data_IF_534532853135
#
_entry.id   IF_534532853135
#
_cell.length_a   1.000
_cell.length_b   1.000
_cell.length_c   1.000
_cell.angle_alpha   90.00
_cell.angle_beta   90.00
_cell.angle_gamma   90.00
#
_symmetry.space_group_name_H-M   'P 1'
#
loop_
_entity.id
_entity.type
_entity.pdbx_description
1 polymer ?
#
# COMPACT_ATOMS: atom_id res chain seq x y z
N UNK A 1 -6.55 17.52 -10.44
CA UNK A 1 -7.20 15.76 -9.94
C UNK A 1 -8.30 15.84 -11.28
N UNK A 2 -7.94 13.98 -11.91
CA UNK A 2 -8.85 14.01 -12.53
C UNK A 2 -8.52 11.84 -12.64
N UNK A 3 -9.48 11.02 -12.42
CA UNK A 3 -9.55 9.86 -12.42
C UNK A 3 -10.59 9.49 -13.84
N UNK A 4 -9.79 8.49 -14.75
CA UNK A 4 -10.76 7.75 -15.44
C UNK A 4 -10.90 5.89 -15.56
N UNK A 5 -12.27 5.95 -15.14
CA UNK A 5 -12.41 4.23 -15.21
C UNK A 5 -13.35 4.27 -16.40
N UNK A 6 -12.81 2.76 -16.94
CA UNK A 6 -13.36 2.04 -18.33
C UNK A 6 -14.27 1.18 -17.56
N UNK A 7 -15.43 1.12 -18.61
CA UNK A 7 -16.67 0.24 -18.10
C UNK A 7 -16.39 -1.37 -18.39
N UNK A 8 -15.36 -1.43 -19.44
CA UNK A 8 -14.77 -2.66 -20.03
C UNK A 8 -13.56 -2.95 -18.65
N UNK A 9 -14.71 -3.89 -17.95
CA UNK A 9 -13.28 -4.70 -16.59
C UNK A 9 -13.32 -3.77 -15.32
N UNK A 10 -13.87 -2.47 -15.53
CA UNK A 10 -14.07 -1.76 -14.51
C UNK A 10 -12.63 -0.84 -14.27
N UNK A 11 -11.76 -0.35 -15.50
CA UNK A 11 -10.82 -0.75 -15.12
C UNK A 11 -10.47 0.77 -15.05
N UNK A 12 -9.57 1.58 -14.07
CA UNK A 12 -9.06 2.74 -13.74
C UNK A 12 -7.77 2.81 -14.47
N UNK A 13 -7.63 3.40 -15.49
CA UNK A 13 -6.76 3.84 -16.71
C UNK A 13 -6.07 5.04 -16.43
N UNK A 14 -6.56 6.04 -15.84
CA UNK A 14 -5.61 7.54 -15.33
C UNK A 14 -6.53 7.85 -13.72
N UNK A 15 -5.28 8.37 -13.40
CA UNK A 15 -5.21 8.89 -11.96
C UNK A 15 -4.39 10.12 -11.81
N UNK A 16 -4.31 11.35 -12.36
CA UNK A 16 -3.59 12.64 -12.32
C UNK A 16 -3.77 13.35 -10.97
N UNK A 17 -2.62 14.15 -10.62
CA UNK A 17 -2.30 15.26 -9.64
C UNK A 17 -3.12 16.09 -10.16
N UNK A 18 -2.97 17.34 -9.67
CA UNK A 18 -3.73 18.52 -9.72
C UNK A 18 -2.22 19.46 -10.29
N UNK A 19 -1.60 18.69 -10.21
CA UNK A 19 -0.11 19.25 -11.56
C UNK A 19 -0.24 18.66 -13.20
N UNK A 20 -1.51 17.79 -12.88
CA UNK A 20 -2.39 16.85 -14.71
C UNK A 20 -0.83 15.76 -14.57
N UNK A 21 -0.20 15.35 -13.87
CA UNK A 21 1.01 14.82 -13.77
C UNK A 21 0.15 13.05 -13.52
N UNK A 22 0.52 12.20 -14.68
CA UNK A 22 -0.04 10.73 -14.90
C UNK A 22 0.59 10.05 -13.64
N UNK A 23 -0.19 9.48 -12.68
CA UNK A 23 0.14 8.42 -11.19
C UNK A 23 -0.01 6.93 -11.60
N UNK A 24 -0.45 6.52 -12.57
CA UNK A 24 -0.63 4.80 -13.37
C UNK A 24 0.40 5.21 -14.67
N UNK A 25 0.50 3.81 -14.89
CA UNK A 25 1.09 3.69 -16.24
C UNK A 25 0.34 2.94 -16.81
N UNK A 26 0.24 3.12 -18.32
CA UNK A 26 -0.61 2.29 -18.97
C UNK A 26 0.15 2.22 -20.17
N UNK A 27 0.77 0.99 -20.90
CA UNK A 27 1.32 1.01 -22.33
C UNK A 27 1.03 1.82 -23.47
N UNK A 28 1.43 2.32 -24.30
CA UNK A 28 1.41 2.57 -24.90
C UNK A 28 0.90 1.58 -26.39
N UNK A 29 1.03 0.04 -26.15
CA UNK A 29 0.62 -0.86 -26.78
C UNK A 29 -0.47 -1.79 -26.80
N UNK A 30 -1.36 -0.93 -25.39
CA UNK A 30 -2.25 -1.71 -24.53
C UNK A 30 -3.39 -1.85 -25.72
N UNK A 31 -3.47 -2.94 -25.93
CA UNK A 31 -5.00 -3.29 -26.89
C UNK A 31 -6.30 -4.20 -26.22
N UNK A 32 -6.98 -3.34 -26.08
CA UNK A 32 -8.26 -3.95 -25.46
C UNK A 32 -8.72 -5.63 -25.83
N UNK A 33 -7.54 -6.03 -26.81
CA UNK A 33 -7.76 -7.23 -27.29
C UNK A 33 -6.64 -8.50 -27.31
N UNK A 34 -6.08 -8.74 -26.28
CA UNK A 34 -5.46 -9.66 -25.55
C UNK A 34 -6.08 -10.99 -25.70
N UNK A 35 -5.55 -11.95 -26.06
CA UNK A 35 -6.03 -13.74 -25.56
C UNK A 35 -6.02 -14.19 -24.68
N UNK A 36 -6.93 -14.20 -23.40
CA UNK A 36 -7.25 -14.83 -22.39
C UNK A 36 -6.84 -16.18 -22.10
N UNK A 37 -6.26 -16.20 -20.85
CA UNK A 37 -6.51 -16.46 -19.61
C UNK A 37 -5.28 -16.69 -18.30
N UNK A 38 -5.17 -15.38 -17.48
CA UNK A 38 -4.56 -15.14 -16.30
C UNK A 38 -5.66 -14.39 -15.67
N UNK A 39 -5.65 -14.67 -14.21
CA UNK A 39 -6.03 -13.18 -13.29
C UNK A 39 -7.54 -13.53 -13.63
N UNK A 40 -7.95 -14.31 -13.98
CA UNK A 40 -9.30 -14.54 -13.55
C UNK A 40 -10.18 -13.75 -15.24
N UNK A 41 -11.73 -13.51 -14.93
CA UNK A 41 -12.70 -13.12 -15.82
C UNK A 41 -12.95 -11.49 -15.71
N UNK A 42 -13.01 -11.31 -14.62
CA UNK A 42 -13.79 -9.77 -14.29
C UNK A 42 -13.11 -8.40 -15.00
N UNK A 43 -11.86 -8.56 -15.09
CA UNK A 43 -11.61 -7.75 -15.49
C UNK A 43 -11.72 -7.74 -17.55
N UNK A 44 -12.91 -8.77 -17.76
CA UNK A 44 -12.43 -9.04 -19.06
C UNK A 44 -14.11 -8.69 -19.56
N UNK A 45 -14.99 -8.10 -18.56
CA UNK A 45 -16.46 -8.33 -18.85
C UNK A 45 -16.96 -6.47 -18.97
N UNK A 46 -17.77 -6.37 -19.19
CA UNK A 46 -18.68 -4.72 -19.32
C UNK A 46 -19.37 -4.80 -18.16
N UNK A 47 -18.67 -4.08 -17.04
CA UNK A 47 -19.51 -3.75 -16.00
C UNK A 47 -20.74 -2.73 -16.12
N UNK A 48 -21.55 -2.32 -15.02
CA UNK A 48 -22.86 -1.41 -15.28
C UNK A 48 -22.19 -0.30 -14.26
N UNK A 49 -22.68 0.56 -14.43
CA UNK A 49 -23.16 1.60 -13.26
C UNK A 49 -23.69 1.04 -12.40
N UNK A 50 -23.94 1.03 -11.36
CA UNK A 50 -25.02 0.81 -9.93
C UNK A 50 -25.77 1.79 -9.92
N UNK A 51 -27.19 2.14 -9.96
CA UNK A 51 -27.90 3.26 -9.84
C UNK A 51 -28.25 3.00 -8.30
N UNK A 52 -28.34 2.21 -7.68
CA UNK A 52 -28.82 2.00 -6.09
C UNK A 52 -27.70 1.04 -5.56
N UNK A 53 -26.63 2.02 -5.03
CA UNK A 53 -25.91 1.01 -4.40
C UNK A 53 -25.85 1.32 -2.80
N UNK A 54 -25.70 0.08 -2.22
CA UNK A 54 -25.52 -0.62 -0.35
C UNK A 54 -24.99 0.92 0.01
N UNK A 55 -25.77 1.65 1.06
CA UNK A 55 -25.08 2.40 1.80
C UNK A 55 -23.73 2.24 2.11
N UNK A 56 -22.57 3.10 1.76
CA UNK A 56 -20.92 2.94 2.83
C UNK A 56 -21.54 3.81 3.97
N UNK A 57 -20.88 3.16 5.00
CA UNK A 57 -20.50 3.76 6.73
C UNK A 57 -20.29 5.44 6.66
N UNK A 58 -21.10 5.83 7.05
CA UNK A 58 -21.68 7.22 6.78
C UNK A 58 -20.65 8.41 6.94
N UNK A 59 -20.92 9.45 6.35
CA UNK A 59 -20.19 10.81 6.14
C UNK A 59 -18.95 10.83 5.79
N UNK A 60 -18.78 10.30 4.41
CA UNK A 60 -17.84 10.32 3.58
C UNK A 60 -17.70 11.79 3.23
N UNK A 61 -16.77 13.00 3.52
CA UNK A 61 -16.76 14.39 2.40
C UNK A 61 -16.25 14.21 1.08
N UNK A 62 -16.31 12.86 0.68
CA UNK A 62 -15.58 12.53 -1.43
C UNK A 62 -17.26 12.48 -1.88
N UNK A 63 -17.41 13.71 -2.56
CA UNK A 63 -18.85 13.83 -3.58
C UNK A 63 -18.46 13.78 -4.62
N UNK A 64 -17.06 12.33 -5.22
CA UNK A 64 -16.45 12.27 -6.54
C UNK A 64 -16.16 10.75 -6.32
N UNK A 65 -17.26 10.29 -6.77
CA UNK A 65 -16.90 8.66 -7.10
C UNK A 65 -18.13 8.21 -8.18
N UNK A 66 -17.82 6.43 -8.72
CA UNK A 66 -18.23 5.87 -9.32
C UNK A 66 -18.77 4.23 -8.74
N UNK A 67 -19.63 3.88 -8.76
CA UNK A 67 -19.91 2.62 -8.09
C UNK A 67 -20.36 1.70 -9.55
N UNK A 68 -19.86 0.47 -9.61
CA UNK A 68 -19.67 -0.58 -10.97
C UNK A 68 -20.34 -1.57 -10.14
N UNK A 69 -20.62 -2.64 -11.05
CA UNK A 69 -21.25 -3.69 -10.65
C UNK A 69 -20.98 -4.51 -11.60
N UNK A 70 -20.80 -6.26 -11.03
CA UNK A 70 -20.50 -6.68 -12.33
C UNK A 70 -21.81 -8.16 -11.80
N UNK A 71 -22.32 -8.56 -12.72
CA UNK A 71 -22.87 -10.01 -11.87
C UNK A 71 -22.43 -10.75 -12.93
N UNK A 72 -23.09 -12.09 -13.07
CA UNK A 72 -22.61 -13.31 -13.76
C UNK A 72 -23.44 -13.40 -14.87
N UNK A 73 -23.10 -13.71 -16.74
CA UNK A 73 -23.96 -13.58 -17.46
C UNK A 73 -23.92 -15.30 -18.05
N UNK A 74 -24.41 -15.62 -18.76
CA UNK A 74 -24.64 -17.12 -19.22
C UNK A 74 -23.65 -17.99 -19.35
N UNK A 75 -22.33 -17.31 -20.29
CA UNK A 75 -21.13 -17.34 -20.51
C UNK A 75 -20.06 -17.41 -19.28
N UNK A 76 -20.46 -16.76 -18.54
CA UNK A 76 -19.60 -16.49 -17.24
C UNK A 76 -19.99 -18.25 -16.07
N UNK A 77 -21.28 -18.74 -16.08
CA UNK A 77 -21.52 -19.67 -15.48
C UNK A 77 -20.91 -20.96 -16.34
N UNK A 78 -20.65 -21.34 -17.17
CA UNK A 78 -20.12 -21.77 -18.22
C UNK A 78 -18.76 -22.33 -17.40
N UNK A 79 -17.98 -20.83 -16.94
CA UNK A 79 -16.97 -20.92 -16.90
C UNK A 79 -16.62 -20.98 -15.09
N UNK A 80 -17.16 -20.43 -14.60
CA UNK A 80 -17.14 -20.22 -13.05
C UNK A 80 -19.14 -20.59 -12.66
N UNK A 81 -19.60 -21.69 -12.31
CA UNK A 81 -20.85 -21.70 -12.01
C UNK A 81 -21.55 -21.23 -10.73
N UNK A 82 -20.86 -20.09 -10.13
CA UNK A 82 -21.49 -19.75 -9.30
C UNK A 82 -21.92 -18.25 -9.53
N UNK A 83 -23.64 -18.22 -8.89
CA UNK A 83 -24.18 -16.42 -8.66
C UNK A 83 -23.55 -15.71 -7.59
N UNK A 84 -22.77 -14.63 -8.33
CA UNK A 84 -22.32 -13.38 -7.33
C UNK A 84 -22.99 -12.45 -7.62
N UNK A 85 -22.42 -11.32 -6.98
CA UNK A 85 -22.58 -9.53 -6.98
C UNK A 85 -21.23 -9.27 -6.79
N UNK A 86 -20.63 -8.61 -7.46
CA UNK A 86 -19.21 -8.00 -7.50
C UNK A 86 -19.00 -6.41 -7.89
N UNK A 87 -19.00 -5.69 -6.88
CA UNK A 87 -19.46 -4.00 -6.66
C UNK A 87 -18.02 -3.62 -6.64
N UNK A 88 -17.76 -2.55 -7.20
CA UNK A 88 -16.68 -1.80 -7.19
C UNK A 88 -16.85 -0.21 -6.62
N UNK A 89 -16.70 0.37 -6.06
CA UNK A 89 -16.27 1.50 -5.80
C UNK A 89 -15.17 2.26 -6.19
N UNK A 90 -15.11 3.23 -6.84
CA UNK A 90 -14.05 4.14 -7.06
C UNK A 90 -14.38 5.46 -6.88
N UNK A 91 -13.41 6.20 -5.66
CA UNK A 91 -13.51 7.19 -5.20
C UNK A 91 -11.68 8.14 -5.52
N UNK A 92 -12.35 9.26 -5.82
CA UNK A 92 -11.43 10.29 -5.85
C UNK A 92 -11.46 11.74 -4.97
N UNK A 93 -10.53 11.48 -3.64
CA UNK A 93 -10.44 12.18 -2.67
C UNK A 93 -10.22 13.55 -2.96
N UNK A 94 -10.64 14.51 -1.79
CA UNK A 94 -10.55 16.16 -2.08
C UNK A 94 -9.03 16.02 -2.21
N UNK A 95 -8.37 15.45 -1.41
CA UNK A 95 -6.62 15.75 -1.19
C UNK A 95 -6.10 15.21 -2.58
N UNK A 96 -6.47 14.45 -3.65
CA UNK A 96 -6.37 13.14 -4.78
C UNK A 96 -5.80 11.91 -4.60
N UNK A 97 -6.61 11.51 -3.39
CA UNK A 97 -6.05 10.11 -2.93
C UNK A 97 -6.88 9.27 -4.03
N UNK A 98 -6.82 7.88 -4.67
CA UNK A 98 -7.51 6.98 -5.15
C UNK A 98 -8.08 5.91 -4.39
N UNK A 99 -9.42 5.86 -3.82
CA UNK A 99 -10.04 4.89 -3.19
C UNK A 99 -10.71 3.55 -3.82
N UNK A 100 -10.02 2.70 -3.68
CA UNK A 100 -11.23 1.51 -4.45
C UNK A 100 -11.60 0.29 -3.16
N UNK A 101 -12.68 0.58 -3.31
CA UNK A 101 -13.50 -0.53 -2.24
C UNK A 101 -14.29 -1.50 -3.24
N UNK A 102 -13.78 -2.90 -3.28
CA UNK A 102 -14.53 -3.91 -3.95
C UNK A 102 -15.27 -4.80 -2.71
N UNK A 103 -16.36 -5.29 -3.38
CA UNK A 103 -17.73 -6.04 -2.49
C UNK A 103 -17.60 -7.08 -3.48
N UNK A 104 -17.65 -8.36 -2.80
CA UNK A 104 -18.21 -9.52 -3.44
C UNK A 104 -19.01 -10.31 -2.58
N UNK A 105 -20.16 -10.04 -3.12
CA UNK A 105 -21.83 -11.09 -2.68
C UNK A 105 -21.61 -12.07 -2.85
N UNK A 106 -21.83 -13.66 -2.04
CA UNK A 106 -22.40 -14.78 -2.59
C UNK A 106 -24.37 -14.58 -2.63
N UNK A 107 -24.58 -14.47 -3.77
CA UNK A 107 -25.64 -14.68 -4.33
C UNK A 107 -26.29 -16.14 -4.81
N UNK A 108 -25.22 -17.04 -4.55
CA UNK A 108 -25.70 -18.82 -4.97
C UNK A 108 -26.36 -19.16 -3.40
N UNK A 109 -26.74 -20.21 -4.06
CA UNK A 109 -27.47 -21.42 -2.52
C UNK A 109 -26.40 -22.09 -2.30
N UNK A 110 -25.09 -22.30 -2.28
CA UNK A 110 -23.48 -23.18 -2.59
C UNK A 110 -22.67 -21.76 -2.21
N UNK A 111 -21.62 -22.38 -1.28
CA UNK A 111 -20.18 -21.52 -0.83
C UNK A 111 -19.28 -21.81 -2.39
N UNK A 112 -18.49 -21.13 -2.48
CA UNK A 112 -17.61 -20.59 -3.16
C UNK A 112 -16.48 -20.32 -2.64
N UNK A 113 -15.36 -19.88 -3.33
CA UNK A 113 -14.08 -19.36 -3.04
C UNK A 113 -13.38 -18.73 -3.93
N UNK A 114 -12.47 -17.89 -3.70
CA UNK A 114 -11.45 -17.10 -4.76
C UNK A 114 -10.71 -16.44 -4.05
N UNK A 115 -9.58 -15.99 -4.73
CA UNK A 115 -8.41 -15.23 -5.03
C UNK A 115 -8.78 -13.90 -5.31
N UNK A 116 -8.14 -12.43 -4.72
CA UNK A 116 -8.38 -11.27 -5.47
C UNK A 116 -7.23 -10.67 -5.18
N UNK A 117 -6.83 -9.39 -6.51
CA UNK A 117 -5.79 -8.45 -6.49
C UNK A 117 -6.02 -7.62 -6.76
N UNK A 118 -6.16 -6.25 -6.68
CA UNK A 118 -5.62 -4.97 -7.36
C UNK A 118 -4.29 -4.77 -8.00
N UNK A 119 -4.76 -5.08 -9.47
CA UNK A 119 -3.57 -4.50 -9.94
C UNK A 119 -2.93 -3.65 -10.53
N UNK A 120 -2.19 -2.78 -9.48
CA UNK A 120 -1.87 -1.58 -9.72
C UNK A 120 -0.60 -1.04 -10.56
N UNK A 121 -0.56 -0.45 -11.47
CA UNK A 121 0.39 -0.32 -12.45
C UNK A 121 0.56 1.35 -11.93
N UNK A 122 1.67 1.88 -11.16
CA UNK A 122 2.12 3.04 -10.89
C UNK A 122 3.39 3.52 -11.84
N UNK A 123 3.00 4.73 -12.72
CA UNK A 123 3.95 4.99 -13.11
C UNK A 123 5.20 5.69 -12.67
N UNK A 124 6.62 5.30 -12.64
CA UNK A 124 7.60 5.41 -12.19
C UNK A 124 8.34 6.35 -13.16
N UNK A 125 9.76 7.03 -12.26
CA UNK A 125 11.03 7.72 -13.35
C UNK A 125 11.68 7.21 -13.85
N UNK A 126 12.83 6.08 -13.02
CA UNK A 126 13.44 5.03 -13.83
C UNK A 126 12.91 3.69 -12.45
N UNK A 127 12.57 2.21 -13.15
CA UNK A 127 12.68 1.26 -12.01
C UNK A 127 14.34 1.50 -11.29
N UNK A 128 15.42 2.05 -12.00
CA UNK A 128 16.32 1.70 -11.11
C UNK A 128 16.27 2.91 -9.46
N UNK A 129 15.93 3.35 -10.14
CA UNK A 129 15.84 4.78 -8.97
C UNK A 129 14.75 4.55 -7.71
N UNK A 130 13.66 3.38 -8.28
CA UNK A 130 12.58 2.91 -7.55
C UNK A 130 12.82 2.02 -5.85
N UNK A 131 11.99 1.61 -5.17
CA UNK A 131 12.28 0.98 -3.76
C UNK A 131 11.26 0.87 -3.84
N UNK A 132 10.33 -0.50 -2.93
CA UNK A 132 9.48 -0.71 -1.74
C UNK A 132 9.93 -1.06 -1.28
N UNK A 133 9.32 -0.24 0.34
CA UNK A 133 9.81 -0.18 1.86
C UNK A 133 8.10 -0.84 2.19
N UNK A 134 8.17 -1.77 3.16
CA UNK A 134 6.98 -1.98 4.33
C UNK A 134 7.18 -3.62 3.99
N UNK A 135 8.08 -4.19 2.82
CA UNK A 135 8.12 -5.59 3.26
C UNK A 135 8.88 -6.12 3.14
N UNK A 136 10.10 -5.56 4.42
CA UNK A 136 11.60 -5.92 4.10
C UNK A 136 10.96 -7.38 5.70
N UNK A 137 12.12 -8.36 5.79
CA UNK A 137 11.86 -9.46 6.56
C UNK A 137 10.76 -10.38 6.57
N UNK A 138 9.62 -9.91 5.52
CA UNK A 138 8.74 -10.83 5.07
C UNK A 138 8.97 -11.98 4.08
N UNK A 139 7.50 -13.32 4.41
CA UNK A 139 7.79 -14.44 3.41
C UNK A 139 7.45 -13.70 1.87
N UNK A 140 7.82 -14.69 0.89
CA UNK A 140 7.22 -14.42 -0.69
C UNK A 140 7.18 -15.78 -1.19
N UNK A 141 6.17 -16.02 -2.44
CA UNK A 141 6.17 -17.13 -3.35
C UNK A 141 6.60 -16.22 -4.26
N UNK A 142 7.88 -17.20 -4.93
CA UNK A 142 8.05 -16.25 -5.99
C UNK A 142 8.08 -17.37 -7.29
N UNK A 143 7.32 -16.43 -8.31
CA UNK A 143 6.52 -17.13 -9.01
C UNK A 143 7.48 -17.02 -10.47
N UNK A 144 8.66 -16.61 -10.53
CA UNK A 144 9.48 -17.08 -11.59
C UNK A 144 10.64 -18.30 -10.74
N UNK A 145 10.35 -19.09 -9.64
CA UNK A 145 10.88 -20.10 -9.08
C UNK A 145 9.70 -21.17 -8.78
N UNK A 146 8.50 -21.00 -9.41
CA UNK A 146 7.62 -21.97 -9.08
C UNK A 146 6.78 -21.84 -7.63
N UNK A 147 6.32 -20.89 -7.49
CA UNK A 147 6.06 -20.35 -6.04
C UNK A 147 6.90 -20.97 -4.77
N UNK A 148 8.27 -21.17 -5.41
CA UNK A 148 9.10 -21.54 -4.02
C UNK A 148 8.95 -20.12 -3.13
N UNK A 149 8.83 -20.71 -1.90
CA UNK A 149 8.82 -19.65 -0.60
C UNK A 149 10.15 -19.58 -0.07
N UNK A 150 10.36 -17.69 0.34
CA UNK A 150 11.37 -17.27 0.51
C UNK A 150 11.37 -16.08 1.49
N UNK A 151 12.12 -15.46 2.02
CA UNK A 151 12.13 -14.42 2.84
C UNK A 151 12.78 -13.85 2.41
N UNK A 152 12.09 -12.49 2.51
CA UNK A 152 13.05 -11.02 2.59
C UNK A 152 14.03 -11.08 3.27
N UNK A 153 15.24 -10.45 2.59
CA UNK A 153 16.53 -9.95 3.44
C UNK A 153 16.99 -8.43 3.30
N UNK A 154 16.36 -8.11 2.04
CA UNK A 154 17.22 -7.04 1.97
C UNK A 154 16.14 -5.52 2.77
N UNK A 155 16.81 -4.17 3.05
CA UNK A 155 16.24 -3.30 3.59
C UNK A 155 15.57 -3.08 3.08
N UNK A 156 15.13 -2.97 1.76
CA UNK A 156 14.02 -2.59 0.80
C UNK A 156 14.47 -3.05 -0.21
N UNK A 157 13.04 -3.78 -1.16
CA UNK A 157 13.13 -3.90 -2.84
C UNK A 157 13.71 -3.05 -3.82
N UNK A 158 14.73 -3.68 -4.30
CA UNK A 158 14.76 -3.26 -5.58
C UNK A 158 15.38 -4.01 -6.54
N UNK A 159 15.50 -3.51 -7.72
CA UNK A 159 15.26 -3.92 -9.08
C UNK A 159 16.40 -4.12 -9.28
N UNK A 160 16.74 -4.92 -10.35
CA UNK A 160 17.98 -4.78 -11.06
C UNK A 160 17.61 -6.51 -11.82
N UNK A 161 16.76 -6.97 -12.11
CA UNK A 161 16.19 -8.28 -12.96
C UNK A 161 14.62 -8.04 -12.91
N UNK A 162 14.17 -9.43 -13.76
CA UNK A 162 12.59 -9.62 -13.32
C UNK A 162 12.07 -9.88 -11.66
N UNK A 163 10.93 -9.56 -11.50
CA UNK A 163 10.61 -9.49 -10.71
C UNK A 163 9.41 -10.18 -10.69
N UNK A 164 8.42 -10.85 -9.98
CA UNK A 164 7.29 -11.26 -9.99
C UNK A 164 6.93 -12.00 -8.12
N UNK A 165 7.03 -11.91 -7.76
CA UNK A 165 6.96 -12.03 -6.57
C UNK A 165 5.56 -11.97 -5.26
N UNK A 166 4.97 -12.60 -4.87
CA UNK A 166 3.64 -12.57 -3.85
C UNK A 166 4.26 -12.48 -2.64
N UNK A 167 4.47 -11.40 -1.48
CA UNK A 167 4.90 -11.52 -0.48
C UNK A 167 3.41 -11.37 0.40
N UNK A 168 3.73 -12.23 1.24
CA UNK A 168 2.48 -13.11 2.22
C UNK A 168 2.32 -12.20 3.74
N UNK A 169 0.78 -12.01 4.08
CA UNK A 169 1.00 -11.14 5.55
C UNK A 169 1.62 -9.94 5.55
N UNK A 170 1.47 -9.02 4.59
CA UNK A 170 1.73 -7.55 4.57
C UNK A 170 1.25 -7.06 5.41
N UNK A 171 2.08 -5.62 6.18
CA UNK A 171 1.40 -4.88 6.67
C UNK A 171 0.07 -4.13 6.02
N UNK A 172 -0.74 -3.44 6.20
CA UNK A 172 -1.92 -2.18 6.20
C UNK A 172 -1.36 -1.75 5.16
N UNK A 173 -0.37 -0.77 5.33
CA UNK A 173 0.52 -0.09 4.60
C UNK A 173 1.91 -0.23 3.77
N UNK A 174 1.97 0.09 2.15
CA UNK A 174 3.61 -0.08 1.84
C UNK A 174 3.44 1.07 0.82
N UNK A 175 4.70 1.68 0.64
CA UNK A 175 5.01 2.26 0.00
C UNK A 175 6.36 2.27 -1.22
N UNK A 176 6.34 3.25 -1.97
CA UNK A 176 6.69 2.98 -3.34
C UNK A 176 7.90 4.43 -3.56
N UNK A 177 9.33 4.45 -3.64
CA UNK A 177 9.84 5.53 -3.19
C UNK A 177 10.84 5.79 -4.67
N UNK A 178 10.00 6.80 -5.37
CA UNK A 178 10.61 7.33 -6.65
C UNK A 178 11.59 8.39 -6.42
N UNK A 179 12.96 8.20 -6.59
CA UNK A 179 13.94 9.15 -6.00
C UNK A 179 14.17 10.15 -7.38
N UNK A 180 14.02 10.00 -8.54
CA UNK A 180 14.05 10.87 -9.32
C UNK A 180 12.92 11.99 -9.22
N UNK A 181 11.85 11.42 -9.46
CA UNK A 181 10.66 12.49 -9.20
C UNK A 181 10.34 13.02 -7.55
N UNK A 182 11.25 12.43 -6.52
CA UNK A 182 11.03 13.00 -5.39
C UNK A 182 9.64 12.73 -5.10
N UNK A 183 8.95 11.38 -5.07
CA UNK A 183 8.04 11.60 -4.93
C UNK A 183 7.27 9.72 -4.23
N UNK A 184 6.73 9.94 -3.33
CA UNK A 184 6.22 8.36 -2.52
C UNK A 184 4.91 7.90 -3.12
N UNK A 185 4.48 6.90 -3.38
CA UNK A 185 3.13 6.38 -3.66
C UNK A 185 3.38 5.86 -2.11
N UNK A 186 2.20 5.84 -1.92
CA UNK A 186 1.72 5.13 -0.89
C UNK A 186 0.43 4.37 -0.70
N UNK A 187 0.13 2.79 -0.20
CA UNK A 187 -0.64 2.13 -0.64
C UNK A 187 -1.08 1.87 0.73
N UNK A 188 -2.38 2.12 1.26
CA UNK A 188 -3.01 1.67 2.29
C UNK A 188 -4.39 0.44 1.98
N UNK A 189 -4.11 -0.28 2.60
CA UNK A 189 -5.33 -1.65 2.35
C UNK A 189 -5.58 -2.49 3.29
N UNK A 190 -6.97 -2.57 3.06
CA UNK A 190 -7.84 -3.29 4.56
C UNK A 190 -8.66 -4.70 3.24
N UNK A 191 -8.82 -5.67 4.18
CA UNK A 191 -9.06 -7.08 3.59
C UNK A 191 -8.74 -7.88 2.66
N UNK A 192 -6.96 -7.03 2.61
CA UNK A 192 -5.96 -7.73 1.71
C UNK A 192 -4.98 -8.09 2.89
N UNK A 193 -4.71 -9.31 2.81
CA UNK A 193 -3.47 -9.92 3.37
C UNK A 193 -1.96 -9.67 2.82
N UNK A 194 -2.33 -9.85 1.17
CA UNK A 194 -1.04 -10.43 0.97
C UNK A 194 -0.55 -9.07 -0.14
N UNK A 195 0.55 -9.01 -0.57
CA UNK A 195 0.99 -8.60 -1.69
C UNK A 195 1.64 -9.00 -3.01
N UNK A 196 1.32 -8.13 -4.39
CA UNK A 196 1.79 -8.69 -5.45
C UNK A 196 3.27 -7.14 -5.33
N UNK A 197 4.51 -7.90 -6.26
CA UNK A 197 5.37 -7.20 -6.22
C UNK A 197 6.17 -7.29 -7.71
N UNK A 198 5.68 -6.50 -8.96
CA UNK A 198 6.25 -7.40 -10.24
C UNK A 198 6.69 -5.94 -11.57
N UNK A 199 7.85 -6.93 -11.51
CA UNK A 199 8.01 -6.11 -12.93
C UNK A 199 8.39 -7.06 -14.25
N UNK A 200 7.82 -6.91 -15.53
CA UNK A 200 8.62 -7.92 -16.26
C UNK A 200 10.03 -7.31 -16.75
N UNK A 201 11.21 -6.86 -16.40
CA UNK A 201 11.93 -6.47 -17.06
C UNK A 201 12.10 -6.71 -18.54
N UNK A 202 13.72 -6.50 -18.95
CA UNK A 202 13.67 -6.30 -20.27
C UNK A 202 13.21 -7.54 -21.21
N UNK A 203 13.49 -9.12 -20.92
CA UNK A 203 13.13 -10.29 -22.02
C UNK A 203 11.84 -10.28 -21.81
N UNK A 204 10.96 -10.07 -20.90
CA UNK A 204 9.53 -10.75 -20.73
C UNK A 204 8.40 -9.39 -21.72
N UNK A 205 9.18 -7.95 -20.75
CA UNK A 205 8.51 -6.85 -21.92
C UNK A 205 8.76 -7.01 -23.12
N UNK A 206 9.53 -7.43 -23.90
CA UNK A 206 9.51 -7.89 -25.40
C UNK A 206 8.94 -9.16 -25.58
N UNK A 207 8.13 -9.76 -24.92
CA UNK A 207 7.17 -11.38 -25.39
C UNK A 207 6.41 -10.49 -25.45
N UNK A 208 5.93 -9.53 -24.53
CA UNK A 208 4.15 -8.76 -24.02
C UNK A 208 3.63 -8.33 -25.50
N UNK A 209 2.36 -8.85 -26.15
CA UNK A 209 2.22 -8.24 -27.78
C UNK A 209 1.68 -6.83 -27.12
N UNK A 210 1.20 -6.50 -26.07
CA UNK A 210 0.54 -5.45 -25.79
C UNK A 210 1.42 -4.45 -24.43
N UNK A 211 2.90 -4.45 -24.56
CA UNK A 211 3.09 -3.65 -23.64
C UNK A 211 4.82 -3.46 -24.76
N UNK A 212 5.07 -2.19 -24.61
CA UNK A 212 6.33 -1.56 -25.23
C UNK A 212 7.62 -2.58 -24.78
N UNK A 213 8.77 -2.40 -25.36
CA UNK A 213 9.80 -3.30 -25.27
C UNK A 213 10.42 -2.56 -23.96
N UNK A 214 10.66 -1.11 -24.10
CA UNK A 214 11.32 -0.34 -23.15
C UNK A 214 10.02 0.04 -21.98
N UNK A 215 9.25 -0.34 -22.21
CA UNK A 215 8.41 0.56 -21.10
C UNK A 215 8.56 -0.41 -19.48
N UNK A 216 8.82 -1.25 -19.41
CA UNK A 216 8.75 -1.84 -18.23
C UNK A 216 10.04 -0.66 -17.30
N UNK A 217 10.77 -0.33 -17.66
CA UNK A 217 11.67 1.43 -17.34
C UNK A 217 10.80 2.03 -16.20
N UNK A 218 9.67 2.08 -16.98
CA UNK A 218 8.68 3.49 -16.57
C UNK A 218 7.60 3.36 -15.36
N UNK A 219 7.63 1.64 -15.37
CA UNK A 219 6.48 0.84 -14.25
C UNK A 219 7.37 0.16 -13.25
N UNK A 220 5.68 0.35 -12.51
CA UNK A 220 5.97 -1.00 -11.22
C UNK A 220 4.77 -1.12 -10.60
N UNK A 221 4.41 -2.85 -10.65
CA UNK A 221 3.12 -3.27 -10.25
C UNK A 221 3.55 -3.45 -8.39
N UNK A 222 2.29 -3.04 -7.98
CA UNK A 222 2.60 -3.47 -6.39
C UNK A 222 1.14 -3.08 -5.82
N UNK A 223 0.49 -4.48 -5.84
CA UNK A 223 -0.84 -5.35 -5.64
C UNK A 223 -1.30 -5.85 -4.46
N UNK A 224 -2.32 -4.92 -3.67
CA UNK A 224 -2.98 -4.97 -2.57
C UNK A 224 -3.78 -7.02 -2.59
N UNK A 225 -3.67 -8.02 -2.53
CA UNK A 225 -4.42 -9.02 -2.41
C UNK A 225 -4.51 -9.88 -1.60
N UNK A 226 -5.05 -10.94 -1.76
CA UNK A 226 -5.61 -12.15 -0.91
C UNK A 226 -5.62 -13.28 -1.89
N UNK A 227 -4.61 -13.88 -1.95
CA UNK A 227 -3.76 -14.92 -2.71
C UNK A 227 -3.62 -16.08 -1.84
N UNK A 228 -2.61 -15.96 -0.53
CA UNK A 228 -2.30 -17.26 -0.54
C UNK A 228 -3.29 -18.09 0.27
N UNK A 229 -4.36 -17.27 0.67
CA UNK A 229 -5.64 -17.88 1.68
C UNK A 229 -6.82 -17.51 0.83
N UNK A 230 -7.42 -18.38 -0.09
CA UNK A 230 -8.53 -17.75 -0.70
C UNK A 230 -9.72 -17.32 0.19
N UNK A 231 -10.01 -16.53 -0.26
CA UNK A 231 -11.86 -15.60 0.40
C UNK A 231 -12.85 -16.77 0.15
N UNK A 232 -13.40 -17.22 1.35
CA UNK A 232 -14.62 -18.58 1.06
C UNK A 232 -15.93 -17.72 1.45
N UNK A 233 -16.65 -17.59 0.64
CA UNK A 233 -18.32 -17.05 1.26
C UNK A 233 -19.10 -17.95 1.12
N UNK A 234 -19.87 -18.22 1.94
CA UNK A 234 -21.30 -19.21 2.78
C UNK A 234 -22.32 -18.37 1.77
N UNK A 235 -23.29 -19.11 1.15
CA UNK A 235 -24.81 -17.97 0.71
C UNK A 235 -25.29 -16.86 1.62
N UNK A 236 -25.50 -15.80 1.17
CA UNK A 236 -25.57 -14.96 1.69
C UNK A 236 -24.58 -13.34 1.79
N UNK A 237 -23.29 -14.18 2.62
CA UNK A 237 -22.31 -13.30 2.80
C UNK A 237 -21.61 -12.31 1.92
N UNK A 238 -21.19 -11.88 2.38
CA UNK A 238 -20.14 -10.87 1.44
C UNK A 238 -18.72 -10.34 2.36
N UNK A 239 -17.78 -10.25 1.18
CA UNK A 239 -16.02 -9.97 1.25
C UNK A 239 -15.97 -8.60 1.30
N UNK A 240 -15.12 -8.23 1.81
CA UNK A 240 -15.10 -6.46 1.13
C UNK A 240 -13.28 -6.33 1.19
N UNK A 241 -12.78 -5.81 0.48
CA UNK A 241 -11.54 -5.42 0.21
C UNK A 241 -11.10 -3.91 -0.52
N UNK A 242 -10.82 -3.11 0.40
CA UNK A 242 -10.49 -1.75 0.15
C UNK A 242 -8.84 -1.69 0.20
N UNK A 243 -7.92 -0.86 -1.14
CA UNK A 243 -6.95 -0.18 -1.15
C UNK A 243 -7.37 1.47 -0.80
N UNK A 244 -6.52 2.51 -0.71
CA UNK A 244 -6.59 3.62 -0.90
C UNK A 244 -4.84 4.19 -1.06
N UNK A 245 -4.91 4.86 -2.82
CA UNK A 245 -3.62 5.35 -3.17
C UNK A 245 -3.50 6.75 -3.23
N UNK A 246 -1.88 7.13 -2.70
CA UNK A 246 -1.54 8.56 -1.92
C UNK A 246 -0.92 8.95 -2.84
N UNK A 247 -0.13 9.85 -3.41
CA UNK A 247 1.01 10.16 -4.26
C UNK A 247 1.11 11.69 -3.40
N UNK A 248 2.77 11.19 -2.63
CA UNK A 248 2.89 12.44 -1.36
C UNK A 248 4.44 12.44 -1.88
N UNK A 249 5.19 14.50 -2.02
CA UNK A 249 6.74 14.24 -2.31
C UNK A 249 7.38 13.27 -1.25
N UNK A 250 8.56 12.76 -1.76
CA UNK A 250 9.46 12.68 -1.23
C UNK A 250 10.45 13.90 -0.41
N UNK A 251 9.99 13.68 0.99
CA UNK A 251 11.28 14.96 1.43
C UNK A 251 12.05 14.19 1.97
N UNK A 252 13.22 14.45 0.57
CA UNK A 252 14.68 14.18 0.64
C UNK A 252 15.34 14.22 2.52
N UNK A 253 15.81 13.24 2.29
CA UNK A 253 16.42 13.05 3.83
C UNK A 253 17.49 14.63 4.35
N UNK A 254 16.66 15.42 4.83
CA UNK A 254 17.52 16.58 5.28
C UNK A 254 18.78 15.78 6.15
N UNK A 255 19.61 15.79 5.23
CA UNK A 255 21.29 15.50 5.92
C UNK A 255 21.26 16.44 7.01
N UNK A 256 21.46 16.64 8.29
CA UNK A 256 21.97 18.09 9.01
C UNK A 256 23.12 17.90 8.97
N UNK A 257 23.80 18.68 8.41
CA UNK A 257 25.60 19.19 8.25
C UNK A 257 25.83 19.87 9.59
N UNK A 258 26.65 19.30 10.16
CA UNK A 258 27.41 19.64 11.23
C UNK A 258 27.61 20.99 11.42
N UNK A 259 27.07 22.28 12.15
CA UNK A 259 27.53 23.29 12.31
C UNK A 259 29.13 23.50 12.76
N UNK A 260 30.07 24.17 12.65
CA UNK A 260 31.03 24.25 13.39
C UNK A 260 31.15 25.52 14.63
N UNK A 261 29.64 25.81 15.03
CA UNK A 261 29.64 26.52 15.91
C UNK A 261 28.80 26.33 17.31
N UNK A 262 28.84 26.12 18.02
CA UNK A 262 28.56 25.71 19.26
C UNK A 262 26.79 27.06 19.28
N UNK A 263 25.33 26.70 19.27
CA UNK A 263 24.27 27.51 19.19
C UNK A 263 24.06 27.70 20.54
N UNK A 264 24.37 28.39 21.27
CA UNK A 264 23.20 28.56 22.70
C UNK A 264 22.25 28.84 22.59
N UNK A 265 21.07 28.24 23.52
CA UNK A 265 19.68 28.56 23.86
C UNK A 265 18.65 27.49 23.34
N UNK A 266 18.92 26.51 22.86
CA UNK A 266 18.32 25.46 22.14
C UNK A 266 17.65 24.77 23.45
N UNK A 267 15.71 25.33 23.77
CA UNK A 267 14.96 24.93 24.47
C UNK A 267 14.22 23.65 24.29
N UNK A 268 14.50 22.50 24.49
CA UNK A 268 13.97 21.22 23.89
C UNK A 268 12.62 21.01 23.39
N UNK A 269 11.67 22.45 23.68
CA UNK A 269 10.61 22.46 23.27
C UNK A 269 10.40 23.35 22.33
N UNK A 270 11.46 24.22 21.74
CA UNK A 270 11.61 24.02 20.16
C UNK A 270 11.94 22.89 19.06
N UNK A 271 12.36 22.10 19.80
CA UNK A 271 12.81 20.73 19.19
C UNK A 271 11.71 20.06 18.86
N UNK A 272 10.82 19.82 19.78
CA UNK A 272 9.57 18.76 20.10
C UNK A 272 8.49 19.49 19.28
N UNK A 273 8.22 21.10 19.07
CA UNK A 273 7.41 21.69 18.22
C UNK A 273 8.10 21.40 16.76
N UNK A 274 9.19 21.55 16.43
CA UNK A 274 9.14 21.34 14.50
C UNK A 274 9.09 20.11 14.81
N UNK A 275 9.24 19.20 15.72
CA UNK A 275 9.66 17.43 15.06
C UNK A 275 7.98 16.96 15.33
N UNK A 276 6.83 17.81 15.87
CA UNK A 276 5.33 18.01 15.96
C UNK A 276 4.83 18.27 14.83
N UNK A 277 5.27 19.63 14.38
CA UNK A 277 4.79 19.71 12.96
C UNK A 277 5.47 19.58 11.68
N UNK A 278 6.39 18.25 11.99
CA UNK A 278 7.00 17.23 10.53
C UNK A 278 6.16 15.64 10.79
N UNK A 279 6.07 15.87 12.36
CA UNK A 279 4.58 14.56 12.38
C UNK A 279 3.73 14.48 11.97
N UNK A 280 3.01 15.68 11.95
CA UNK A 280 1.55 16.24 11.42
C UNK A 280 2.14 15.98 9.70
N UNK A 281 2.95 15.37 8.90
CA UNK A 281 3.17 14.83 7.15
C UNK A 281 4.18 14.52 7.01
N UNK A 282 4.27 13.11 7.74
CA UNK A 282 5.37 11.81 7.41
C UNK A 282 5.26 10.73 8.47
N UNK A 283 5.78 9.56 8.43
CA UNK A 283 5.56 7.92 8.70
C UNK A 283 6.43 7.97 10.35
N UNK A 284 7.77 8.01 10.17
CA UNK A 284 8.95 8.07 11.19
C UNK A 284 9.97 8.80 10.85
N UNK A 285 11.07 9.12 11.69
CA UNK A 285 12.18 9.47 11.66
C UNK A 285 13.34 9.30 12.42
N UNK A 286 14.49 9.72 12.59
CA UNK A 286 15.18 9.77 13.09
C UNK A 286 16.92 10.91 13.02
N UNK A 287 17.03 11.61 14.14
CA UNK A 287 17.55 12.50 13.75
C UNK A 287 18.79 12.86 14.80
N UNK A 288 19.82 13.39 14.32
CA UNK A 288 20.77 13.73 15.32
C UNK A 288 21.70 15.00 15.42
N UNK A 289 21.31 15.18 16.64
CA UNK A 289 22.03 16.88 17.27
C UNK A 289 22.86 16.86 17.49
N UNK A 290 23.79 17.79 17.76
CA UNK A 290 25.02 18.04 17.81
C UNK A 290 25.38 18.27 19.09
N UNK A 291 25.02 17.66 20.10
CA UNK A 291 25.07 17.48 21.44
C UNK A 291 24.95 15.89 22.09
N UNK A 292 24.68 14.57 20.86
CA UNK A 292 24.63 13.58 21.67
C UNK A 292 23.41 13.33 22.03
N UNK A 293 22.35 13.88 21.10
CA UNK A 293 20.91 13.49 21.22
C UNK A 293 20.18 12.81 20.20
N UNK A 294 19.96 12.08 20.39
CA UNK A 294 19.17 11.02 19.74
C UNK A 294 17.48 10.87 19.39
N UNK A 295 16.73 11.55 18.77
CA UNK A 295 14.99 11.78 18.45
C UNK A 295 14.86 10.99 17.58
N UNK A 296 14.35 9.49 17.63
CA UNK A 296 13.40 8.54 16.82
C UNK A 296 11.77 9.11 17.33
N UNK A 297 11.21 9.17 16.06
CA UNK A 297 9.82 9.31 16.51
C UNK A 297 8.86 8.19 15.47
N UNK A 298 8.02 7.70 15.93
CA UNK A 298 7.17 6.94 14.80
C UNK A 298 5.35 7.88 14.94
N UNK A 299 4.65 7.50 14.22
CA UNK A 299 3.26 7.98 13.88
C UNK A 299 2.59 6.91 13.91
N UNK A 300 2.13 6.25 14.99
CA UNK A 300 1.51 5.12 15.21
C UNK A 300 -0.24 5.88 15.74
N UNK A 301 -1.15 5.94 14.79
CA UNK A 301 -2.93 5.73 15.02
C UNK A 301 -2.90 7.03 15.61
N UNK A 302 -2.46 8.58 15.36
CA UNK A 302 -2.51 9.79 15.86
C UNK A 302 -1.51 9.99 17.17
N UNK A 303 -1.13 9.27 17.57
CA UNK A 303 0.04 9.92 18.45
C UNK A 303 1.60 9.35 18.00
N UNK A 304 2.66 10.70 18.32
CA UNK A 304 3.53 10.89 18.04
C UNK A 304 4.32 10.42 19.25
N UNK A 305 5.11 9.33 19.04
CA UNK A 305 6.28 8.69 20.26
C UNK A 305 7.53 9.07 19.94
N UNK A 306 8.28 9.79 21.16
CA UNK A 306 9.45 10.51 21.29
C UNK A 306 10.12 9.82 22.05
N UNK A 307 11.20 9.35 21.25
CA UNK A 307 12.68 8.12 22.01
C UNK A 307 13.57 9.49 22.21
N UNK A 308 14.32 9.91 23.18
CA UNK A 308 15.32 10.73 23.42
C UNK A 308 16.74 10.00 24.17
N UNK A 309 17.72 10.03 23.67
CA UNK A 309 19.09 8.93 24.06
C UNK A 309 19.98 10.24 24.05
N UNK A 310 20.43 10.54 25.09
CA UNK A 310 21.56 11.01 25.69
C UNK A 310 23.06 10.77 25.58
N UNK A 311 24.37 11.14 25.50
CA UNK A 311 25.37 10.54 24.73
C UNK A 311 26.22 10.68 26.36
N UNK A 312 25.33 10.45 27.40
CA UNK A 312 26.11 11.27 28.92
C UNK A 312 26.60 9.61 29.61
N UNK A 313 27.26 9.47 30.51
CA UNK A 313 27.95 8.40 31.26
C UNK A 313 27.15 7.34 31.48
N UNK A 314 25.74 8.33 32.16
CA UNK A 314 24.31 7.08 32.42
C UNK A 314 23.24 7.52 31.37
N UNK A 315 23.34 7.06 30.54
CA UNK A 315 22.60 6.94 29.35
C UNK A 315 20.87 6.74 29.76
N UNK A 316 19.76 8.04 29.85
CA UNK A 316 18.68 8.23 30.17
C UNK A 316 17.73 7.90 29.22
N UNK A 317 17.07 6.63 28.64
CA UNK A 317 15.97 6.78 27.80
C UNK A 317 14.74 7.55 28.66
N UNK A 318 14.64 8.57 28.12
CA UNK A 318 13.09 9.37 28.47
C UNK A 318 12.17 8.75 27.12
N UNK A 319 10.49 7.90 27.22
CA UNK A 319 9.80 8.27 26.62
C UNK A 319 8.60 9.26 26.52
N UNK A 320 8.00 9.50 25.65
CA UNK A 320 6.86 10.49 26.04
C UNK A 320 5.63 10.62 24.36
N UNK A 321 4.63 9.60 24.45
CA UNK A 321 3.53 9.91 23.72
C UNK A 321 2.69 11.15 23.61
N UNK A 322 2.25 11.76 22.68
CA UNK A 322 1.85 13.07 22.70
C UNK A 322 0.58 12.81 21.19
N UNK A 323 -0.64 13.01 21.77
CA UNK A 323 -1.74 12.99 20.66
C UNK A 323 -1.82 14.34 20.24
N UNK A 324 -1.72 13.63 18.63
CA UNK A 324 -2.28 14.64 17.31
C UNK A 324 -2.63 15.61 16.99
N UNK A 325 -3.83 15.56 17.96
CA UNK A 325 -5.17 16.72 17.99
C UNK A 325 -4.86 17.50 19.11
N UNK A 326 -4.02 18.64 18.89
CA UNK A 326 -4.27 19.29 19.61
C UNK A 326 -3.84 21.11 18.85
N UNK A 327 -4.84 22.07 18.68
CA UNK A 327 -4.60 22.92 18.13
C UNK A 327 -4.31 23.99 18.82
N UNK A 328 -4.39 24.14 20.46
CA UNK A 328 -3.68 24.69 21.31
C UNK A 328 -2.49 23.65 21.92
N UNK A 329 -1.36 23.63 22.11
CA UNK A 329 -0.69 23.30 22.55
C UNK A 329 0.21 24.48 23.80
N UNK A 330 -0.87 24.59 24.61
CA UNK A 330 -0.27 25.42 25.51
C UNK A 330 0.43 24.04 26.91
N UNK A 331 1.52 24.26 26.94
CA UNK A 331 2.84 23.67 27.54
C UNK A 331 2.20 23.57 29.07
N UNK A 332 2.58 22.09 30.04
CA UNK A 332 2.28 22.26 31.21
C UNK A 332 3.56 22.53 31.55
N UNK A 333 3.50 23.31 33.02
CA UNK A 333 5.05 23.45 33.28
C UNK A 333 5.97 22.03 33.24
N UNK A 334 7.26 22.64 33.33
CA UNK A 334 8.27 21.41 33.70
C UNK A 334 8.08 20.84 34.37
N UNK A 335 8.66 19.44 34.33
CA UNK A 335 8.63 18.21 35.23
C UNK A 335 7.92 16.90 35.56
N UNK A 336 6.43 17.10 35.03
CA UNK A 336 5.72 15.91 35.16
C UNK A 336 4.96 15.33 34.13
N UNK A 337 5.79 13.93 33.86
CA UNK A 337 4.80 13.06 32.76
C UNK A 337 6.01 12.59 31.86
N UNK A 338 7.34 11.77 32.81
CA UNK A 338 7.87 10.91 31.65
C UNK A 338 7.81 9.31 32.77
N UNK A 339 7.80 8.31 31.97
CA UNK A 339 8.35 6.99 32.56
C UNK A 339 9.04 6.51 32.00
N UNK A 340 9.58 5.74 32.85
CA UNK A 340 11.00 4.46 32.51
C UNK A 340 10.31 3.48 32.44
N UNK A 341 10.58 2.61 31.56
CA UNK A 341 10.76 1.10 31.18
C UNK A 341 12.14 0.27 30.92
N UNK A 342 11.27 -0.80 31.89
CA UNK A 342 12.62 -2.62 32.11
C UNK A 342 12.62 -2.85 31.01
N UNK A 343 13.35 -4.03 30.36
CA UNK A 343 13.63 -5.16 29.64
C UNK A 343 12.93 -6.46 29.51
N UNK A 344 11.49 -6.66 29.24
CA UNK A 344 11.65 -7.76 29.26
C UNK A 344 11.42 -9.01 28.06
N UNK A 345 12.14 -10.13 28.70
CA UNK A 345 12.43 -11.11 28.09
C UNK A 345 10.91 -11.71 27.15
N UNK A 346 11.64 -12.40 26.06
CA UNK A 346 10.86 -12.93 24.69
C UNK A 346 10.49 -15.02 25.11
N UNK A 347 9.42 -15.30 25.46
CA UNK A 347 9.36 -16.80 25.00
C UNK A 347 8.24 -17.10 23.80
N UNK A 348 9.29 -18.06 23.26
CA UNK A 348 8.66 -18.73 21.47
C UNK A 348 7.17 -19.13 21.66
N UNK A 349 6.44 -19.39 20.54
CA UNK A 349 5.27 -20.08 20.45
C UNK A 349 6.23 -21.25 19.17
N UNK A 350 4.80 -22.54 18.72
CA UNK A 350 5.44 -23.08 18.41
C UNK A 350 4.86 -23.16 17.12
N UNK A 351 5.67 -24.39 15.77
CA UNK A 351 5.12 -24.69 14.17
C UNK A 351 3.79 -25.13 14.41
N UNK A 352 3.25 -24.60 13.42
CA UNK A 352 2.15 -25.77 12.43
C UNK A 352 2.56 -26.82 11.40
N UNK A 353 2.39 -27.88 10.64
CA UNK A 353 1.80 -28.91 10.16
C UNK A 353 1.29 -28.61 8.65
N UNK A 354 1.86 -29.38 7.92
CA UNK A 354 1.25 -28.87 6.12
C UNK A 354 -0.27 -29.88 6.03
N UNK A 355 -0.42 -28.70 4.78
CA UNK A 355 -0.96 -29.14 3.58
C UNK A 355 -2.04 -28.17 3.32
N UNK A 356 -2.36 -28.10 1.99
CA UNK A 356 -3.56 -27.88 0.73
C UNK A 356 -3.35 -27.62 -0.67
N UNK A 357 -3.58 -28.21 -1.41
CA UNK A 357 -2.96 -28.20 -2.59
C UNK A 357 -4.15 -27.20 -3.57
N UNK A 358 -3.95 -26.04 -4.33
CA UNK A 358 -4.85 -26.32 -5.49
C UNK A 358 -6.08 -25.30 -5.39
N UNK A 359 -5.76 -23.66 -5.29
CA UNK A 359 -6.80 -23.13 -5.73
C UNK A 359 -6.81 -21.97 -6.80
N UNK A 360 -7.29 -22.13 -8.45
CA UNK A 360 -7.40 -21.94 -9.72
C UNK A 360 -8.55 -20.91 -9.51
N UNK A 361 -9.32 -20.55 -8.79
CA UNK A 361 -10.19 -18.99 -8.89
C UNK A 361 -9.59 -17.62 -8.54
N UNK A 362 -9.41 -17.13 -9.54
CA UNK A 362 -8.98 -15.47 -9.13
C UNK A 362 -10.44 -14.88 -9.39
N UNK A 363 -10.23 -13.79 -9.18
CA UNK A 363 -11.07 -12.71 -9.32
C UNK A 363 -10.26 -11.17 -9.59
N UNK A 364 -9.80 -10.92 -10.46
CA UNK A 364 -9.07 -9.96 -10.71
C UNK A 364 -9.94 -8.40 -11.76
#
# INVERSE_FOLDING_TARGET
MVTQVYLYGAHVTSWKNDLGEELLFVSSKFSSLGPLEAHGFARNRFWTVDPDPPPFPANSPNKVYIDLLLKPSEEDLKIWPHSFEFRLRVTLGPGGDLMLTSRVRNTDSKPFSFTFAYHNYFSVSDISEVRVEGLETLDYLDNLKNKERFTEQGDAITFETEVDKIYLSTPTKIAILDHERKRTFVIRKDGLPDAVVWNPWDKKAKALPDFGDDEYKYMLCVEPAAIEKPITLKPGEEWRGRQELSAVPSMGSLILRKSSKPVEGWNVANIVYRCVLKAHTELSHEIEFDQGYLIRFDNIDNHVDFLVATSDPNPMLRFKSIPVFSSSLTLPPSSSGWTMLEPGRSSRAPDPDPELEEINSWIA
#
